data_IF_202997179860
#
_entry.id   IF_202997179860
#
_cell.length_a   1.000
_cell.length_b   1.000
_cell.length_c   1.000
_cell.angle_alpha   90.00
_cell.angle_beta   90.00
_cell.angle_gamma   90.00
#
_symmetry.space_group_name_H-M   'P 1'
#
loop_
_entity.id
_entity.type
_entity.pdbx_description
1 polymer ?
#
# COMPACT_ATOMS: atom_id res chain seq x y z
N UNK A 1 -12.01 -2.72 9.46
CA UNK A 1 -11.29 -2.70 8.08
C UNK A 1 -10.16 -2.93 8.48
N UNK A 2 -9.63 -3.86 7.75
CA UNK A 2 -7.75 -3.94 7.86
C UNK A 2 -7.06 -2.84 7.35
N UNK A 3 -5.92 -2.42 7.65
CA UNK A 3 -4.77 -1.70 7.46
C UNK A 3 -3.74 -2.41 6.96
N UNK A 4 -3.15 -1.46 5.92
CA UNK A 4 -1.58 -2.57 5.96
C UNK A 4 -1.15 -1.53 5.71
N UNK A 5 0.71 -1.29 5.74
CA UNK A 5 1.37 -0.23 5.65
C UNK A 5 1.89 -0.58 4.47
N UNK A 6 2.03 -0.08 3.19
CA UNK A 6 2.74 -0.62 2.34
C UNK A 6 3.81 0.78 2.01
N UNK A 7 5.18 0.41 1.47
CA UNK A 7 6.58 0.72 1.07
C UNK A 7 6.34 1.42 -0.50
N UNK A 8 5.66 2.36 -0.13
CA UNK A 8 6.17 3.51 -2.00
C UNK A 8 7.14 4.01 -2.00
N UNK A 9 7.65 3.40 -3.62
CA UNK A 9 8.92 3.69 -4.00
C UNK A 9 9.02 4.78 -4.34
N UNK A 10 8.44 6.14 -3.51
CA UNK A 10 8.96 7.27 -3.27
C UNK A 10 10.07 8.15 -2.38
N UNK A 11 11.04 8.91 -2.98
CA UNK A 11 12.06 9.65 -2.47
C UNK A 11 11.54 10.03 -1.13
N UNK A 12 11.82 9.88 0.16
CA UNK A 12 11.27 10.64 1.59
C UNK A 12 9.90 10.17 2.48
N UNK A 13 9.52 9.52 1.99
CA UNK A 13 8.20 8.74 2.18
C UNK A 13 8.80 7.35 2.70
N UNK A 14 8.35 7.55 4.14
CA UNK A 14 8.32 5.85 4.80
C UNK A 14 7.43 5.02 4.45
N UNK A 15 6.61 4.08 5.46
CA UNK A 15 5.41 3.30 4.55
C UNK A 15 3.96 3.81 5.02
N UNK A 16 3.12 3.66 4.16
CA UNK A 16 1.76 4.67 4.34
C UNK A 16 0.89 3.75 4.77
N UNK A 17 0.03 3.98 5.39
CA UNK A 17 -1.09 2.87 5.61
C UNK A 17 -2.38 3.50 4.78
N UNK A 18 -2.63 1.78 4.63
CA UNK A 18 -3.95 1.98 3.64
C UNK A 18 -4.81 1.25 4.12
N UNK A 19 -6.24 1.29 4.02
CA UNK A 19 -7.27 0.39 4.02
C UNK A 19 -7.31 -0.57 3.24
N UNK A 20 -7.87 -2.05 3.42
CA UNK A 20 -7.49 -3.51 3.06
C UNK A 20 -9.22 -3.68 2.67
N UNK A 21 -9.59 -3.65 0.97
CA UNK A 21 -10.69 -4.06 1.01
C UNK A 21 -11.43 -5.27 1.73
N UNK A 22 -12.63 -5.49 2.25
CA UNK A 22 -13.08 -6.81 2.77
C UNK A 22 -12.91 -8.27 1.29
N UNK A 23 -12.33 -9.42 2.13
CA UNK A 23 -12.08 -10.69 1.30
C UNK A 23 -10.55 -10.30 1.10
N UNK A 24 -9.51 -9.53 1.13
CA UNK A 24 -8.24 -9.06 0.18
C UNK A 24 -7.43 -9.49 1.66
N UNK A 25 -6.71 -10.40 1.58
CA UNK A 25 -5.31 -11.31 2.61
C UNK A 25 -4.12 -10.96 1.95
N UNK A 26 -3.91 -9.90 2.38
CA UNK A 26 -2.29 -9.37 1.85
C UNK A 26 -0.98 -9.57 3.14
N UNK A 27 -0.36 -9.87 2.55
CA UNK A 27 1.04 -10.48 3.54
C UNK A 27 2.17 -9.45 3.34
N UNK A 28 3.23 -9.86 4.11
CA UNK A 28 4.47 -8.93 4.36
C UNK A 28 5.28 -9.35 2.69
N UNK A 29 5.69 -8.34 1.68
CA UNK A 29 6.43 -8.65 0.62
C UNK A 29 5.39 -8.97 -0.75
N UNK A 30 4.11 -8.62 -0.46
CA UNK A 30 3.15 -8.49 -1.70
C UNK A 30 3.09 -6.91 -2.31
N UNK A 31 2.80 -6.97 -3.80
CA UNK A 31 3.34 -6.19 -4.56
C UNK A 31 1.72 -5.83 -4.74
N UNK A 32 1.63 -4.52 -5.02
CA UNK A 32 0.19 -4.13 -4.66
C UNK A 32 0.22 -2.46 -5.47
N UNK A 33 -0.91 -2.05 -6.06
CA UNK A 33 -0.80 -0.71 -6.61
C UNK A 33 -1.77 -0.03 -5.34
N UNK A 34 -1.47 1.18 -4.95
CA UNK A 34 -2.28 1.75 -4.69
C UNK A 34 -2.54 3.63 -4.69
N UNK A 35 -3.37 4.37 -3.75
CA UNK A 35 -3.28 5.62 -4.27
C UNK A 35 -2.55 6.55 -3.83
N UNK A 36 -2.02 7.81 -4.39
CA UNK A 36 -1.26 8.55 -4.05
C UNK A 36 -1.44 9.86 -4.72
N UNK A 37 -2.36 10.30 -3.87
CA UNK A 37 -3.23 11.42 -4.51
C UNK A 37 -3.75 11.28 -5.76
N UNK A 38 -3.54 12.29 -6.47
CA UNK A 38 -4.30 11.73 -8.31
C UNK A 38 -3.65 10.55 -8.69
N UNK A 39 -2.48 10.06 -8.19
CA UNK A 39 -2.05 8.80 -8.87
C UNK A 39 -2.27 7.60 -8.66
N UNK A 40 -2.24 6.74 -9.75
CA UNK A 40 -1.85 5.14 -8.62
C UNK A 40 -0.20 4.69 -8.60
N UNK A 41 0.11 4.16 -7.89
CA UNK A 41 1.06 4.00 -8.08
C UNK A 41 1.84 2.13 -7.30
N UNK A 42 2.93 1.69 -7.89
CA UNK A 42 3.42 0.57 -7.32
C UNK A 42 3.73 0.74 -5.80
N UNK A 43 3.78 -0.32 -4.71
CA UNK A 43 4.62 -0.41 -3.42
C UNK A 43 4.51 -2.09 -2.91
N UNK A 44 5.09 -2.23 -1.86
CA UNK A 44 4.92 -3.47 -1.20
C UNK A 44 4.61 -3.12 0.15
N UNK A 45 3.94 -4.29 0.64
CA UNK A 45 3.36 -4.64 1.61
C UNK A 45 4.50 -4.95 2.96
#
# INVERSE_FOLDING_TARGET
MARVRVLVLQHGLGALDYAVPEGLDLTPGDIVEVPLGPRRIVGVV
#
